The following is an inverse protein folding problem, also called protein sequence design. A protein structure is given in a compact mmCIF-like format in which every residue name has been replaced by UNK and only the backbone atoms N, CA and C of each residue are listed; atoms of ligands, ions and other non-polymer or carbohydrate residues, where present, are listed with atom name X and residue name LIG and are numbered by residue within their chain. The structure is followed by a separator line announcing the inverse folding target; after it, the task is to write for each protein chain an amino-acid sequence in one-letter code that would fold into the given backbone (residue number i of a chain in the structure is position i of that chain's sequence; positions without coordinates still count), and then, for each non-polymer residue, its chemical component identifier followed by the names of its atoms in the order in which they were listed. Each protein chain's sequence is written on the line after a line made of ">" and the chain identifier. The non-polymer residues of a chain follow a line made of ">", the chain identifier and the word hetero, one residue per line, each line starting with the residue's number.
data_IF_039300822298
#
_entry.id   IF_039300822298
#
_cell.length_a   1.000
_cell.length_b   1.000
_cell.length_c   1.000
_cell.angle_alpha   90.00
_cell.angle_beta   90.00
_cell.angle_gamma   90.00
#
_symmetry.space_group_name_H-M   'P 1'
#
loop_
_entity.id
_entity.type
_entity.pdbx_description
1 polymer ?
#
# COMPACT_ATOMS: atom_id res chain seq x y z
N UNK A 1 17.65 32.72 -0.46
CA UNK A 1 17.84 31.58 0.35
C UNK A 1 17.81 30.75 -0.30
N UNK A 2 18.85 29.52 -0.24
CA UNK A 2 18.92 28.51 -1.01
C UNK A 2 18.59 27.45 -0.33
N UNK A 3 18.01 25.88 -0.49
CA UNK A 3 17.54 24.96 0.09
C UNK A 3 18.21 23.70 -1.10
N UNK A 4 18.55 22.79 -0.32
CA UNK A 4 18.31 21.41 -1.20
C UNK A 4 17.92 20.52 0.13
N UNK A 5 16.68 19.35 -0.33
CA UNK A 5 16.27 18.47 0.11
C UNK A 5 16.16 16.98 -0.26
N UNK A 6 16.87 15.92 0.42
CA UNK A 6 17.21 14.87 -0.07
C UNK A 6 16.43 13.66 0.55
N UNK A 7 15.82 12.24 0.50
CA UNK A 7 15.00 11.36 1.11
C UNK A 7 15.56 10.71 0.31
N UNK A 8 16.13 9.52 0.76
CA UNK A 8 17.03 8.30 0.51
C UNK A 8 15.72 6.61 1.48
N UNK A 9 15.47 5.82 0.99
CA UNK A 9 15.17 4.75 1.71
C UNK A 9 15.10 3.26 0.55
N UNK A 10 15.32 2.55 1.05
CA UNK A 10 15.48 0.92 0.88
C UNK A 10 14.44 0.68 0.21
N UNK A 11 13.30 0.88 -0.63
CA UNK A 11 12.22 0.56 -0.87
C UNK A 11 11.17 0.47 0.41
N UNK A 12 9.89 0.32 0.17
CA UNK A 12 8.83 0.26 0.97
C UNK A 12 8.44 -1.22 1.32
N UNK A 13 8.46 -1.72 2.94
CA UNK A 13 8.04 -3.10 2.64
C UNK A 13 6.95 -3.65 2.24
N UNK A 14 6.94 -4.63 1.03
CA UNK A 14 6.01 -5.35 0.59
C UNK A 14 5.32 -6.50 1.64
N UNK A 15 3.69 -6.51 1.79
CA UNK A 15 3.58 -7.56 2.37
C UNK A 15 2.03 -8.34 1.54
N UNK A 16 1.96 -9.34 2.58
CA UNK A 16 0.90 -10.19 1.85
C UNK A 16 -0.57 -9.67 3.18
N UNK A 17 -1.62 -9.36 2.45
CA UNK A 17 -2.66 -8.52 3.68
C UNK A 17 -3.68 -9.49 3.03
N UNK A 18 -4.58 -9.82 4.37
CA UNK A 18 -5.56 -10.95 4.25
C UNK A 18 -6.49 -10.31 5.53
N UNK A 19 -8.10 -10.39 4.89
CA UNK A 19 -9.09 -10.11 6.17
C UNK A 19 -9.69 -10.93 6.66
N UNK A 20 -9.88 -11.16 7.80
CA UNK A 20 -10.48 -12.14 8.15
C UNK A 20 -11.34 -11.75 9.48
N UNK A 21 -12.66 -12.14 9.24
CA UNK A 21 -13.86 -12.01 9.95
C UNK A 21 -14.33 -10.76 10.49
N UNK A 22 -15.76 -9.99 10.21
CA UNK A 22 -15.44 -8.53 10.74
C UNK A 22 -16.08 -7.84 9.59
N UNK A 23 -14.65 -7.08 9.40
CA UNK A 23 -14.44 -6.35 7.99
C UNK A 23 -13.66 -6.40 7.28
N UNK A 24 -13.63 -6.02 6.23
CA UNK A 24 -12.72 -6.61 5.29
C UNK A 24 -11.19 -5.33 4.99
N UNK A 25 -11.78 -4.29 5.75
CA UNK A 25 -10.47 -3.40 6.37
C UNK A 25 -9.44 -3.90 7.20
N UNK A 26 -9.70 -5.04 7.82
CA UNK A 26 -9.21 -5.50 9.02
C UNK A 26 -8.44 -6.53 8.44
N UNK A 27 -6.35 -5.60 8.16
CA UNK A 27 -5.45 -6.60 7.46
C UNK A 27 -4.85 -7.33 8.71
N UNK A 28 -4.80 -8.46 8.28
CA UNK A 28 -3.89 -9.84 8.66
C UNK A 28 -2.60 -9.94 8.09
N UNK A 29 -1.02 -9.99 8.19
CA UNK A 29 -0.11 -10.19 7.88
C UNK A 29 -0.17 -11.54 7.64
N UNK A 30 -0.19 -12.20 6.46
CA UNK A 30 -0.67 -13.94 6.18
C UNK A 30 1.06 -14.74 6.68
N UNK A 31 2.14 -14.05 6.04
CA UNK A 31 3.30 -14.11 6.32
C UNK A 31 4.35 -14.00 7.30
N UNK A 32 3.61 -12.72 8.10
CA UNK A 32 4.19 -11.84 8.86
C UNK A 32 4.37 -10.80 7.92
N UNK A 33 5.09 -9.66 8.69
CA UNK A 33 5.35 -8.45 7.77
C UNK A 33 6.79 -8.31 7.58
N UNK A 34 6.99 -7.84 6.15
CA UNK A 34 8.46 -7.68 5.08
C UNK A 34 8.11 -8.79 4.14
N UNK A 35 7.27 -9.69 3.96
CA UNK A 35 6.82 -10.81 3.82
C UNK A 35 6.10 -10.70 2.78
N UNK A 36 6.18 -11.48 1.71
CA UNK A 36 5.28 -11.31 0.43
C UNK A 36 4.99 -12.76 -0.01
N UNK A 37 3.81 -13.54 0.13
CA UNK A 37 3.37 -14.44 -0.79
C UNK A 37 3.24 -13.97 -1.94
N UNK A 38 3.92 -15.55 -3.31
CA UNK A 38 3.60 -15.01 -4.73
C UNK A 38 2.66 -15.78 -4.89
N UNK A 39 1.40 -15.19 -5.03
CA UNK A 39 0.00 -15.54 -5.71
C UNK A 39 -0.02 -15.94 -6.63
N UNK A 40 -1.14 -16.43 -7.61
CA UNK A 40 -1.41 -16.86 -9.19
C UNK A 40 -2.50 -17.39 -8.77
N UNK A 41 -3.38 -17.18 -10.08
CA UNK A 41 -4.50 -18.07 -10.26
C UNK A 41 -4.07 -18.58 -10.71
N UNK A 42 -4.77 -20.47 -10.96
CA UNK A 42 -4.30 -21.60 -11.76
C UNK A 42 -5.68 -21.62 -12.58
N UNK A 43 -5.43 -22.65 -13.93
CA UNK A 43 -6.61 -22.75 -14.81
C UNK A 43 -7.96 -23.24 -13.90
N UNK A 44 -8.00 -23.57 -13.07
CA UNK A 44 -9.18 -23.94 -11.98
C UNK A 44 -9.72 -22.72 -11.73
N UNK A 45 -9.12 -21.72 -11.71
CA UNK A 45 -9.08 -20.87 -10.93
C UNK A 45 -8.87 -20.59 -9.59
N UNK A 46 -8.47 -21.25 -8.95
CA UNK A 46 -8.01 -21.51 -7.27
C UNK A 46 -6.87 -20.58 -7.63
N UNK A 47 -6.31 -20.52 -6.32
CA UNK A 47 -5.15 -19.17 -5.65
C UNK A 47 -4.18 -20.22 -5.24
N UNK A 48 -3.18 -20.03 -6.24
CA UNK A 48 -1.92 -20.98 -5.58
C UNK A 48 -1.13 -20.35 -4.89
N UNK A 49 0.15 -20.65 -3.68
CA UNK A 49 1.18 -19.65 -3.60
C UNK A 49 2.40 -20.78 -4.16
N UNK A 50 3.50 -20.28 -4.87
CA UNK A 50 4.43 -20.13 -5.41
C UNK A 50 5.28 -20.19 -4.18
N UNK A 51 5.18 -19.78 -3.49
CA UNK A 51 6.44 -19.60 -1.97
C UNK A 51 6.16 -18.18 -1.76
N UNK A 52 7.40 -17.68 -0.58
CA UNK A 52 7.63 -16.41 -0.15
C UNK A 52 9.00 -15.61 0.29
N UNK A 53 8.55 -14.43 -0.42
CA UNK A 53 9.32 -13.34 -0.43
C UNK A 53 9.61 -13.05 0.77
N UNK A 54 11.08 -13.83 1.58
CA UNK A 54 11.33 -12.81 2.93
C UNK A 54 12.26 -11.61 2.76
N UNK A 55 11.92 -10.63 3.40
CA UNK A 55 12.33 -9.47 3.03
C UNK A 55 11.57 -8.39 2.35
N UNK A 56 10.31 -8.64 1.88
CA UNK A 56 10.17 -8.62 0.20
C UNK A 56 10.05 -6.83 0.15
N UNK A 57 10.58 -6.03 -0.90
CA UNK A 57 10.95 -4.42 -0.66
C UNK A 57 10.60 -4.19 -1.98
N UNK A 58 10.10 -2.97 -2.48
CA UNK A 58 10.19 -2.31 -3.37
C UNK A 58 11.51 -1.13 -3.96
N UNK A 59 11.60 -0.77 -5.41
CA UNK A 59 12.46 -0.12 -5.63
C UNK A 59 12.81 0.94 -4.76
N UNK A 60 14.47 0.97 -4.05
CA UNK A 60 14.96 1.88 -3.67
C UNK A 60 14.19 3.43 -4.02
N UNK A 61 14.13 4.28 -3.19
CA UNK A 61 13.29 5.51 -3.29
C UNK A 61 14.56 7.00 -3.16
N UNK A 62 14.73 7.74 -3.67
CA UNK A 62 15.51 8.45 -4.40
C UNK A 62 14.86 9.45 -4.50
N UNK A 63 14.48 10.73 -3.64
CA UNK A 63 13.85 12.34 -4.16
C UNK A 63 15.23 13.34 -3.71
N UNK A 64 15.81 14.58 -4.86
CA UNK A 64 15.96 15.23 -4.53
C UNK A 64 15.60 16.76 -5.48
N UNK A 65 15.04 17.20 -3.98
CA UNK A 65 14.28 18.60 -4.46
C UNK A 65 15.46 20.19 -4.00
N UNK A 66 15.53 20.76 -4.82
CA UNK A 66 15.87 22.28 -4.71
C UNK A 66 14.93 23.41 -4.78
N UNK A 67 15.00 24.02 -3.33
CA UNK A 67 14.08 25.59 -3.49
C UNK A 67 15.19 26.93 -3.83
N UNK A 68 15.07 27.70 -4.42
CA UNK A 68 15.50 29.40 -4.29
C UNK A 68 15.09 30.18 -4.38
N UNK A 69 15.23 31.21 -3.50
CA UNK A 69 14.86 32.36 -3.10
C UNK A 69 15.19 33.44 -2.84
N UNK A 70 15.05 34.44 -3.95
CA UNK A 70 15.87 35.74 -3.46
C UNK A 70 14.90 36.61 -3.37
N UNK A 71 15.65 37.90 -2.62
CA UNK A 71 14.27 38.87 -1.99
C UNK A 71 15.42 39.89 -2.97
N UNK A 72 14.72 41.30 -3.07
CA UNK A 72 15.55 42.56 -3.93
C UNK A 72 15.13 43.49 -3.29
N UNK A 73 15.21 44.37 -2.48
CA UNK A 73 14.97 45.52 -2.33
C UNK A 73 14.37 46.58 -3.26
N UNK A 74 13.23 47.02 -3.48
CA UNK A 74 12.72 47.66 -4.56
C UNK A 74 12.84 49.19 -4.53
N UNK A 75 12.69 49.79 -2.80
CA UNK A 75 12.77 51.02 -2.73
C UNK A 75 13.92 51.17 -1.30
N UNK A 76 14.51 52.58 -1.57
CA UNK A 76 15.87 52.88 -0.86
C UNK A 76 15.15 53.13 0.55
N UNK A 77 13.56 54.31 0.66
CA UNK A 77 13.27 55.04 1.62
C UNK A 77 12.30 53.85 2.57
N UNK A 78 11.62 52.96 1.72
CA UNK A 78 10.55 51.92 2.48
C UNK A 78 11.30 50.16 1.98
N UNK A 79 11.63 49.78 3.73
CA UNK A 79 12.53 48.24 3.77
C UNK A 79 11.19 46.91 3.54
N UNK A 80 9.75 47.70 3.47
CA UNK A 80 9.01 46.53 3.28
C UNK A 80 8.69 46.78 1.61
N UNK A 81 9.33 47.42 0.33
CA UNK A 81 8.95 47.07 -0.66
C UNK A 81 10.23 46.42 -1.24
N UNK A 82 9.43 44.96 -1.64
CA UNK A 82 10.32 43.58 -1.67
C UNK A 82 9.82 43.35 -3.26
N UNK A 83 11.12 43.20 -4.34
CA UNK A 83 10.62 41.76 -5.22
C UNK A 83 10.65 40.86 -4.18
N UNK A 84 10.25 39.51 -4.91
CA UNK A 84 10.61 38.28 -4.36
C UNK A 84 10.48 37.09 -5.60
N UNK A 85 11.52 36.62 -5.82
CA UNK A 85 11.60 35.87 -7.16
C UNK A 85 11.71 34.37 -6.25
N UNK A 86 10.93 33.89 -6.11
CA UNK A 86 11.21 32.16 -6.14
C UNK A 86 10.73 30.83 -7.19
N UNK A 87 12.07 29.92 -6.77
CA UNK A 87 11.87 29.00 -7.60
C UNK A 87 11.99 27.08 -6.83
N UNK A 88 11.76 26.58 -7.13
CA UNK A 88 11.29 25.22 -6.66
C UNK A 88 11.41 24.27 -7.93
N UNK A 89 12.56 23.44 -7.92
CA UNK A 89 12.20 22.08 -8.70
C UNK A 89 12.11 20.67 -7.73
N UNK A 90 11.48 20.03 -8.37
CA UNK A 90 11.06 18.50 -6.91
C UNK A 90 11.48 17.96 -7.84
N UNK A 91 11.63 16.41 -7.56
CA UNK A 91 12.45 15.24 -8.12
C UNK A 91 12.99 15.54 -9.22
N UNK A 92 14.45 16.53 -8.83
CA UNK A 92 15.44 16.95 -10.13
C UNK A 92 15.67 16.17 -11.00
N UNK A 93 16.26 14.75 -10.27
CA UNK A 93 16.45 13.63 -11.53
C UNK A 93 15.30 13.18 -12.17
N UNK A 94 14.46 13.22 -11.64
CA UNK A 94 13.02 12.67 -12.61
C UNK A 94 13.37 11.14 -12.28
N UNK A 95 13.21 10.69 -10.91
CA UNK A 95 13.12 9.37 -10.96
C UNK A 95 11.99 8.60 -10.60
N UNK A 96 11.67 7.19 -10.84
CA UNK A 96 10.18 7.09 -10.73
C UNK A 96 10.19 5.57 -10.60
N UNK A 97 10.41 6.12 -8.90
CA UNK A 97 9.74 4.90 -7.91
C UNK A 97 8.69 4.60 -7.44
N UNK A 98 8.40 2.87 -7.30
CA UNK A 98 6.93 2.96 -6.89
C UNK A 98 7.16 2.93 -4.87
N UNK A 99 6.02 3.92 -4.56
CA UNK A 99 6.17 3.76 -3.08
C UNK A 99 5.22 3.34 -2.36
N UNK A 100 4.13 2.65 -2.81
CA UNK A 100 3.34 1.46 -2.22
C UNK A 100 2.44 0.53 -3.47
N UNK A 101 2.69 -1.03 -2.63
CA UNK A 101 2.48 -1.95 -3.75
C UNK A 101 0.83 -2.18 -3.12
N UNK A 102 -0.13 -2.88 -3.77
CA UNK A 102 -1.40 -3.83 -3.26
C UNK A 102 -1.15 -4.75 -2.40
N UNK A 103 -1.31 -4.86 -1.66
CA UNK A 103 -1.08 -5.68 -0.52
C UNK A 103 -2.50 -6.67 -0.41
N UNK A 104 -3.88 -6.25 -0.64
CA UNK A 104 -4.77 -7.26 -0.88
C UNK A 104 -5.11 -8.21 -1.07
N UNK A 105 -4.93 -9.26 -0.34
CA UNK A 105 -5.20 -10.52 -1.49
C UNK A 105 -6.60 -10.79 -1.79
N UNK A 106 -7.71 -10.44 -1.36
CA UNK A 106 -8.92 -10.10 -1.10
C UNK A 106 -9.56 -9.09 -1.10
N UNK A 107 -9.67 -7.86 -1.89
CA UNK A 107 -10.27 -6.74 -1.13
C UNK A 107 -11.63 -6.77 -0.85
N UNK A 108 -12.72 -7.05 -1.68
CA UNK A 108 -13.98 -7.36 -0.98
C UNK A 108 -14.64 -8.16 -0.35
N UNK A 109 -14.11 -9.11 0.00
CA UNK A 109 -13.91 -10.90 0.70
C UNK A 109 -13.10 -10.55 1.55
N UNK A 110 -13.30 -11.75 2.45
CA UNK A 110 -13.07 -11.78 3.86
C UNK A 110 -13.14 -13.98 4.56
N UNK A 111 -12.16 -13.48 4.79
CA UNK A 111 -11.95 -15.22 5.35
C UNK A 111 -12.84 -15.16 6.43
N UNK A 112 -14.07 -15.81 6.52
CA UNK A 112 -15.40 -16.35 7.17
C UNK A 112 -15.80 -17.69 7.21
N UNK A 113 -15.34 -18.64 7.64
CA UNK A 113 -16.05 -19.78 7.51
C UNK A 113 -17.18 -19.57 8.16
N UNK A 114 -18.40 -20.31 7.83
CA UNK A 114 -19.76 -20.49 8.34
C UNK A 114 -19.93 -21.53 8.83
N UNK A 115 -20.96 -21.66 9.83
CA UNK A 115 -21.62 -22.79 10.69
C UNK A 115 -23.27 -23.18 10.92
N UNK A 116 -23.98 -23.89 10.94
CA UNK A 116 -25.14 -23.54 11.23
C UNK A 116 -25.64 -22.54 12.51
N UNK A 117 -26.49 -21.87 12.12
CA UNK A 117 -27.16 -21.05 13.51
C UNK A 117 -27.86 -21.39 14.43
N UNK A 118 -27.47 -21.01 15.94
CA UNK A 118 -27.29 -21.54 17.07
C UNK A 118 -28.77 -20.45 18.05
N UNK A 119 -28.84 -19.36 17.20
CA UNK A 119 -29.45 -18.13 18.00
C UNK A 119 -30.14 -17.68 16.83
N UNK A 120 -31.09 -16.29 17.07
CA UNK A 120 -31.23 -14.99 16.79
C UNK A 120 -30.39 -14.65 16.59
N UNK A 121 -29.96 -13.51 15.55
CA UNK A 121 -28.77 -12.93 15.74
C UNK A 121 -27.62 -13.25 15.47
N UNK A 122 -27.53 -14.46 15.52
CA UNK A 122 -26.01 -15.75 15.69
C UNK A 122 -25.59 -15.11 14.09
N UNK A 123 -23.92 -14.99 14.31
CA UNK A 123 -23.05 -14.57 13.02
C UNK A 123 -22.83 -16.01 12.20
N UNK A 124 -23.15 -16.31 13.08
CA UNK A 124 -22.61 -18.15 12.35
C UNK A 124 -21.35 -18.19 11.83
N UNK A 125 -20.52 -17.68 12.23
CA UNK A 125 -18.87 -17.70 12.32
C UNK A 125 -18.73 -19.03 12.82
N UNK A 126 -17.96 -19.53 12.43
CA UNK A 126 -17.01 -20.54 12.82
C UNK A 126 -15.84 -20.52 13.57
N UNK A 127 -15.33 -19.83 14.53
CA UNK A 127 -14.45 -19.30 15.56
C UNK A 127 -13.67 -20.78 15.61
N UNK A 128 -13.79 -21.77 16.00
CA UNK A 128 -13.00 -22.65 16.06
C UNK A 128 -11.84 -22.70 14.80
N UNK A 129 -12.59 -22.79 13.66
CA UNK A 129 -11.80 -22.93 12.27
C UNK A 129 -10.53 -22.10 12.19
N UNK A 130 -11.20 -20.25 12.77
CA UNK A 130 -10.27 -19.67 12.85
C UNK A 130 -9.31 -19.20 13.60
N UNK A 131 -9.59 -20.38 14.93
CA UNK A 131 -8.56 -19.81 16.41
C UNK A 131 -7.35 -20.73 16.22
N UNK A 132 -7.52 -22.22 15.78
CA UNK A 132 -6.37 -23.48 16.11
C UNK A 132 -5.89 -23.53 14.92
N UNK A 133 -5.11 -22.26 14.23
CA UNK A 133 -4.61 -22.35 13.35
C UNK A 133 -4.89 -23.19 11.85
N UNK A 134 -4.81 -22.48 10.69
CA UNK A 134 -4.99 -22.57 9.85
C UNK A 134 -4.56 -22.60 8.38
N UNK A 135 -4.49 -23.16 7.53
CA UNK A 135 -3.49 -23.06 5.88
C UNK A 135 -4.90 -21.91 5.68
N UNK A 136 -4.18 -20.84 5.29
CA UNK A 136 -4.92 -19.97 4.99
C UNK A 136 -5.28 -19.64 2.93
N UNK A 137 -4.55 -20.79 2.39
CA UNK A 137 -4.57 -21.01 1.39
C UNK A 137 -5.79 -21.85 0.82
N UNK A 138 -6.12 -22.65 1.71
CA UNK A 138 -7.00 -23.40 2.06
C UNK A 138 -8.67 -22.82 2.35
N UNK A 139 -8.22 -22.14 3.52
CA UNK A 139 -9.31 -20.97 3.40
C UNK A 139 -9.86 -20.26 2.11
N UNK A 140 -8.85 -19.62 1.59
CA UNK A 140 -9.10 -18.61 0.10
C UNK A 140 -9.74 -20.23 -1.07
N UNK A 141 -9.41 -21.00 -0.86
CA UNK A 141 -9.71 -21.90 -2.05
C UNK A 141 -10.86 -22.25 -1.53
N UNK A 142 -11.45 -22.52 -0.47
CA UNK A 142 -12.85 -22.90 0.27
C UNK A 142 -12.53 -24.55 0.51
N UNK A 143 -10.90 -24.96 0.59
CA UNK A 143 -10.89 -26.45 0.45
C UNK A 143 -10.36 -27.02 1.93
N UNK A 144 -9.71 -27.81 2.09
CA UNK A 144 -9.91 -28.85 3.31
C UNK A 144 -10.29 -28.84 4.21
N UNK A 145 -9.63 -28.32 5.70
CA UNK A 145 -10.73 -27.85 6.51
C UNK A 145 -11.94 -26.55 6.43
N UNK A 146 -11.68 -25.95 6.06
CA UNK A 146 -13.29 -24.87 4.85
C UNK A 146 -13.91 -25.41 4.04
N UNK A 147 -13.70 -26.53 3.67
CA UNK A 147 -14.73 -27.24 2.95
C UNK A 147 -16.49 -27.68 3.60
N UNK A 148 -16.54 -28.43 2.45
CA UNK A 148 -18.06 -29.31 2.96
C UNK A 148 -19.34 -28.20 3.05
N UNK A 149 -20.38 -28.77 3.56
CA UNK A 149 -21.82 -28.45 3.33
C UNK A 149 -21.72 -26.98 4.44
N UNK A 150 -21.28 -26.32 5.61
CA UNK A 150 -20.93 -24.98 6.03
C UNK A 150 -19.56 -24.86 6.29
N UNK A 151 -19.31 -24.22 4.91
CA UNK A 151 -17.57 -23.77 4.44
C UNK A 151 -18.02 -22.13 3.90
N UNK A 152 -16.52 -22.21 3.57
CA UNK A 152 -15.89 -20.59 3.14
C UNK A 152 -15.86 -21.15 1.66
N UNK A 153 -16.47 -20.41 0.65
CA UNK A 153 -16.67 -20.22 -0.75
C UNK A 153 -15.22 -20.10 -1.73
N UNK A 154 -14.68 -20.71 -2.75
CA UNK A 154 -13.64 -19.74 -2.78
C UNK A 154 -13.43 -18.60 -3.57
N UNK A 155 -12.55 -17.79 -2.98
CA UNK A 155 -12.44 -16.30 -3.23
C UNK A 155 -11.41 -15.89 -4.18
N UNK A 156 -11.58 -15.16 -5.03
CA UNK A 156 -10.79 -14.59 -6.18
C UNK A 156 -9.71 -13.32 -5.91
N UNK A 157 -8.84 -14.10 -6.16
CA UNK A 157 -7.35 -13.18 -5.89
C UNK A 157 -7.47 -11.49 -6.88
N UNK A 158 -6.91 -10.83 -6.05
CA UNK A 158 -7.73 -9.36 -6.88
C UNK A 158 -6.18 -8.96 -7.85
N UNK A 159 -6.69 -8.69 -8.75
CA UNK A 159 -6.20 -8.42 -10.38
C UNK A 159 -5.21 -7.67 -10.13
N UNK A 160 -4.99 -6.70 -9.14
CA UNK A 160 -4.08 -5.59 -8.57
C UNK A 160 -3.39 -6.23 -7.61
N UNK A 161 -3.39 -7.41 -6.96
CA UNK A 161 -2.03 -8.15 -5.68
C UNK A 161 -0.70 -7.95 -6.21
N UNK A 162 0.00 -7.63 -5.68
CA UNK A 162 1.47 -7.52 -5.85
C UNK A 162 1.92 -6.24 -6.66
N UNK A 163 0.89 -5.79 -7.66
CA UNK A 163 1.47 -4.30 -8.02
C UNK A 163 1.43 -3.04 -7.45
N UNK A 164 2.52 -2.21 -8.55
CA UNK A 164 2.78 -0.37 -7.66
C UNK A 164 1.12 -0.14 -7.75
N UNK A 165 0.83 0.55 -6.88
CA UNK A 165 -0.41 1.58 -6.02
C UNK A 165 0.32 2.89 -6.19
N UNK A 166 0.89 3.51 -5.77
CA UNK A 166 1.08 4.70 -5.88
C UNK A 166 2.64 4.97 -6.21
N UNK A 167 3.17 5.91 -6.53
CA UNK A 167 4.57 6.63 -7.06
C UNK A 167 5.30 7.54 -6.28
N UNK A 168 6.37 7.91 -6.79
CA UNK A 168 7.02 8.64 -6.53
C UNK A 168 6.30 10.23 -7.13
N UNK A 169 6.20 11.36 -6.69
CA UNK A 169 5.84 12.25 -7.20
C UNK A 169 6.78 13.01 -8.64
N UNK A 170 6.27 13.04 -9.98
CA UNK A 170 6.46 13.32 -10.85
C UNK A 170 7.76 14.86 -10.96
N UNK A 171 9.05 14.81 -11.86
CA UNK A 171 9.24 16.40 -11.93
C UNK A 171 8.40 17.11 -12.48
N UNK A 172 8.38 18.50 -11.04
CA UNK A 172 7.92 19.17 -11.39
C UNK A 172 8.71 21.23 -11.03
N UNK A 173 8.59 21.84 -12.12
CA UNK A 173 9.14 22.96 -11.73
C UNK A 173 7.55 24.13 -11.23
N UNK A 174 8.61 25.01 -10.04
CA UNK A 174 7.32 25.55 -9.72
C UNK A 174 8.09 26.89 -9.57
N UNK A 175 7.44 28.46 -10.35
CA UNK A 175 8.26 29.53 -9.91
C UNK A 175 7.52 30.39 -9.85
N UNK A 176 7.42 31.40 -8.63
CA UNK A 176 6.54 32.23 -8.23
C UNK A 176 7.35 33.99 -8.13
N UNK A 177 7.05 34.88 -8.97
CA UNK A 177 6.99 36.25 -8.32
C UNK A 177 6.13 36.84 -7.57
N UNK A 178 6.68 37.56 -6.11
CA UNK A 178 6.26 38.33 -5.49
C UNK A 178 6.34 39.90 -5.26
N UNK A 179 5.14 40.45 -5.77
CA UNK A 179 5.38 42.18 -5.34
C UNK A 179 5.11 42.10 -4.14
N UNK A 180 5.71 43.19 -2.83
CA UNK A 180 5.17 43.37 -1.46
C UNK A 180 5.46 44.50 -0.87
N UNK A 181 4.82 45.17 -0.37
CA UNK A 181 3.99 47.11 -0.11
C UNK A 181 4.36 46.88 1.04
#
# INVERSE_FOLDING_TARGET
>A
MFSVSQAFYEGTPINSCLAVAGTASACQWVEERGNFAKLHRDPSGAIVKEGVVANARGDPYLQTDIAVRHEIRVNKDRENYKLVIEGNAYNLFNQHAATSYYENIVPTNLINPTRPKRFSGDPQTDWGKLMNGYNYIDALNGTGAFGGAAAQTSLTLASRYGLPQTFQIARQFRFALRFMF
#
